data_IF_434305095247
#
_entry.id   IF_434305095247
#
_cell.length_a   1.000
_cell.length_b   1.000
_cell.length_c   1.000
_cell.angle_alpha   90.00
_cell.angle_beta   90.00
_cell.angle_gamma   90.00
#
_symmetry.space_group_name_H-M   'P 1'
#
loop_
_entity.id
_entity.type
_entity.pdbx_description
1 polymer ?
#
# COMPACT_ATOMS: atom_id res chain seq x y z
N UNK A 1 -21.63 24.74 19.30
CA UNK A 1 -20.41 24.94 18.88
C UNK A 1 -19.56 24.41 20.50
N UNK A 2 -18.66 23.36 20.53
CA UNK A 2 -16.99 22.75 19.42
C UNK A 2 -17.61 21.39 18.33
N UNK A 3 -16.89 20.71 17.98
CA UNK A 3 -16.91 19.68 17.33
C UNK A 3 -15.51 19.92 17.26
N UNK A 4 -14.61 19.41 18.01
CA UNK A 4 -13.23 19.14 18.09
C UNK A 4 -13.00 17.93 18.03
N UNK A 5 -12.23 17.48 16.93
CA UNK A 5 -10.95 16.39 16.56
C UNK A 5 -11.64 15.32 15.89
N UNK A 6 -11.57 14.91 14.46
CA UNK A 6 -10.99 14.87 12.96
C UNK A 6 -9.55 14.25 13.42
N UNK A 7 -8.93 13.95 14.54
CA UNK A 7 -7.89 13.57 14.53
C UNK A 7 -7.33 12.41 13.57
N UNK A 8 -7.02 12.17 12.22
CA UNK A 8 -6.28 11.63 11.43
C UNK A 8 -5.48 10.99 12.49
N UNK A 9 -5.60 10.02 13.57
CA UNK A 9 -5.16 8.91 13.67
C UNK A 9 -4.49 8.27 12.14
N UNK A 10 -3.43 8.18 12.17
CA UNK A 10 -2.55 7.02 10.95
C UNK A 10 -2.94 5.76 12.08
N UNK A 11 -3.98 5.12 12.09
CA UNK A 11 -4.40 4.09 12.70
C UNK A 11 -3.56 3.10 11.92
N UNK A 12 -3.07 1.93 12.51
CA UNK A 12 -2.73 0.50 11.89
C UNK A 12 -3.71 -0.02 11.00
N UNK A 13 -3.53 0.30 9.74
CA UNK A 13 -4.52 0.24 8.82
C UNK A 13 -3.48 -0.79 7.98
N UNK A 14 -4.07 -2.21 8.80
CA UNK A 14 -3.84 -3.62 8.37
C UNK A 14 -3.95 -4.04 6.88
N UNK A 15 -4.67 -2.72 6.27
CA UNK A 15 -5.16 -3.07 4.70
C UNK A 15 -4.84 -2.40 3.88
N UNK A 16 -3.47 -2.69 3.46
CA UNK A 16 -2.88 -1.83 2.69
C UNK A 16 -2.25 -3.06 1.85
N UNK A 17 -2.03 -4.50 1.95
CA UNK A 17 -1.41 -5.35 1.37
C UNK A 17 -1.71 -5.74 0.11
N UNK A 18 -3.28 -5.27 -0.02
CA UNK A 18 -3.95 -5.45 -1.35
C UNK A 18 -5.03 -5.34 -1.65
N UNK A 19 -5.54 -4.58 -0.72
CA UNK A 19 -6.91 -3.64 -0.66
C UNK A 19 -6.63 -2.32 -1.22
N UNK A 20 -7.19 -1.67 -2.49
CA UNK A 20 -7.30 -0.60 -2.91
C UNK A 20 -8.31 0.08 -3.50
N UNK A 21 -8.87 1.31 -3.31
CA UNK A 21 -10.04 1.83 -4.11
C UNK A 21 -9.56 2.65 -5.60
N UNK A 22 -10.22 2.61 -6.28
CA UNK A 22 -9.59 3.20 -7.81
C UNK A 22 -9.76 4.76 -7.83
N UNK A 23 -8.91 5.35 -7.50
CA UNK A 23 -9.10 6.87 -7.46
C UNK A 23 -10.76 7.15 -8.38
N UNK A 24 -10.64 6.90 -9.50
CA UNK A 24 -11.85 7.12 -10.51
C UNK A 24 -13.10 7.23 -10.04
N UNK A 25 -13.64 5.71 -9.68
CA UNK A 25 -14.80 5.19 -9.50
C UNK A 25 -15.17 4.26 -7.75
N UNK A 26 -13.90 4.67 -7.01
CA UNK A 26 -14.28 4.12 -5.74
C UNK A 26 -14.41 2.50 -5.97
N UNK A 27 -14.28 1.56 -7.21
CA UNK A 27 -14.16 0.34 -7.18
C UNK A 27 -13.57 -0.02 -6.47
N UNK A 28 -13.31 -0.87 -5.44
CA UNK A 28 -12.66 -2.04 -4.67
C UNK A 28 -12.09 -3.28 -5.96
N UNK A 29 -10.67 -2.82 -5.50
CA UNK A 29 -9.56 -3.69 -5.92
C UNK A 29 -9.31 -4.19 -4.97
N UNK A 30 -9.09 -5.59 -4.97
CA UNK A 30 -8.53 -7.16 -3.76
C UNK A 30 -7.32 -7.24 -3.99
N UNK A 31 -6.82 -7.16 -5.36
CA UNK A 31 -4.96 -7.34 -5.75
C UNK A 31 -4.59 -6.16 -6.70
N UNK A 32 -3.05 -6.53 -6.74
CA UNK A 32 -2.27 -5.15 -7.71
C UNK A 32 -2.09 -6.62 -8.88
N UNK A 33 -2.26 -5.87 -10.07
CA UNK A 33 -1.96 -6.62 -11.06
C UNK A 33 -0.33 -6.91 -11.34
N UNK A 34 0.69 -6.03 -10.71
CA UNK A 34 1.82 -6.43 -10.54
C UNK A 34 2.94 -5.64 -9.56
N UNK A 35 3.39 -6.28 -8.47
CA UNK A 35 4.48 -5.82 -7.63
C UNK A 35 5.80 -5.90 -7.51
N UNK A 36 6.21 -4.64 -7.41
CA UNK A 36 7.88 -4.10 -8.17
C UNK A 36 8.66 -4.43 -6.61
N UNK A 37 9.22 -5.07 -5.76
CA UNK A 37 10.61 -4.48 -5.21
C UNK A 37 11.53 -3.32 -5.54
N UNK A 38 11.36 -1.74 -4.90
CA UNK A 38 11.86 -1.00 -5.62
C UNK A 38 13.02 -0.47 -4.67
N UNK A 39 13.09 -0.60 -3.65
CA UNK A 39 14.23 -0.45 -2.50
C UNK A 39 13.82 -1.27 -1.06
N UNK A 40 15.15 -1.16 -0.36
CA UNK A 40 14.67 -1.50 1.52
C UNK A 40 13.63 -1.50 1.73
N UNK A 41 12.74 -2.83 1.70
CA UNK A 41 11.11 -2.22 2.67
C UNK A 41 10.19 -1.34 1.52
N UNK A 42 10.62 -0.98 0.35
CA UNK A 42 9.86 -0.63 -0.51
C UNK A 42 8.87 -1.26 -1.50
N UNK A 43 7.97 -1.11 -2.00
CA UNK A 43 7.09 -2.22 -2.81
C UNK A 43 6.49 -1.38 -3.48
N UNK A 44 6.39 -1.32 -4.71
CA UNK A 44 5.56 -0.31 -5.45
C UNK A 44 4.53 -1.41 -5.94
N UNK A 45 3.32 -1.47 -5.98
CA UNK A 45 2.02 -1.30 -7.01
C UNK A 45 1.09 -0.98 -7.39
N UNK A 46 1.34 -1.77 -9.58
CA UNK A 46 0.54 -1.24 -10.31
C UNK A 46 -1.03 -2.29 -10.36
N UNK A 47 -1.81 -1.20 -10.78
CA UNK A 47 -3.35 -1.08 -10.40
C UNK A 47 -3.70 -1.04 -11.73
N UNK A 48 -4.91 -2.26 -12.39
CA UNK A 48 -6.19 -1.70 -13.04
C UNK A 48 -7.69 -1.82 -12.87
N UNK A 49 -8.11 -0.81 -12.76
CA UNK A 49 -9.28 -0.92 -12.66
C UNK A 49 -10.08 -1.60 -13.29
N UNK A 50 -10.73 -2.42 -13.13
CA UNK A 50 -11.94 -3.76 -13.69
C UNK A 50 -12.90 -2.86 -14.25
N UNK A 51 -13.48 -1.63 -13.55
CA UNK A 51 -14.55 -1.60 -13.31
C UNK A 51 -14.71 -0.09 -14.76
N UNK A 52 -13.86 0.39 -14.84
CA UNK A 52 -13.80 1.69 -15.51
C UNK A 52 -12.42 1.76 -16.53
N UNK A 53 -11.18 0.49 -16.12
CA UNK A 53 -10.16 0.92 -16.80
C UNK A 53 -9.20 1.93 -16.72
N UNK A 54 -9.31 2.27 -15.48
CA UNK A 54 -8.26 3.15 -15.33
C UNK A 54 -7.14 2.71 -14.96
N UNK A 55 -5.66 2.88 -14.95
CA UNK A 55 -4.30 2.10 -14.79
C UNK A 55 -4.09 3.45 -13.66
N UNK A 56 -3.50 3.17 -12.57
CA UNK A 56 -2.77 3.49 -11.47
C UNK A 56 -1.60 2.76 -10.91
N UNK A 57 -0.31 3.05 -10.04
CA UNK A 57 0.49 2.90 -9.26
C UNK A 57 0.23 3.57 -7.35
N UNK A 58 0.70 2.49 -6.60
CA UNK A 58 0.67 3.11 -5.35
C UNK A 58 1.98 2.67 -4.52
N UNK A 59 2.82 3.09 -3.41
CA UNK A 59 3.91 2.71 -3.10
C UNK A 59 3.59 2.13 -1.63
N UNK A 60 3.92 1.10 -1.48
CA UNK A 60 3.97 0.19 -0.03
C UNK A 60 5.69 0.41 0.79
N UNK A 61 5.86 1.48 2.26
CA UNK A 61 7.25 1.29 2.95
C UNK A 61 6.64 0.19 3.99
N UNK A 62 7.40 -0.96 4.04
CA UNK A 62 7.04 -1.91 5.19
C UNK A 62 8.16 -1.53 6.40
N UNK A 63 7.70 -1.68 7.63
CA UNK A 63 8.08 -1.60 9.00
C UNK A 63 9.25 -2.82 8.62
N UNK A 64 10.28 -2.41 9.60
CA UNK A 64 11.21 -3.43 10.07
C UNK A 64 10.18 -4.43 10.68
N UNK A 65 10.76 -5.70 10.82
CA UNK A 65 10.05 -6.75 11.75
C UNK A 65 10.76 -6.67 12.72
N UNK A 66 10.41 -7.11 13.86
CA UNK A 66 11.31 -7.20 15.19
C UNK A 66 11.90 -8.92 15.22
N UNK A 67 13.20 -8.58 14.47
CA UNK A 67 13.70 -9.98 14.63
C UNK A 67 14.63 -10.39 12.93
N UNK A 68 14.73 -9.00 11.82
CA UNK A 68 15.18 -9.33 10.72
C UNK A 68 16.58 -9.77 10.87
N UNK A 69 16.85 -10.66 10.36
CA UNK A 69 18.57 -11.29 10.27
C UNK A 69 18.84 -10.82 8.67
N UNK A 70 19.23 -9.94 8.28
CA UNK A 70 20.14 -9.51 6.99
C UNK A 70 20.23 -10.94 6.50
N UNK A 71 20.14 -11.44 5.52
CA UNK A 71 20.76 -12.41 4.94
C UNK A 71 21.99 -11.27 4.35
N UNK A 72 22.64 -11.05 5.20
CA UNK A 72 24.27 -9.90 4.43
C UNK A 72 24.45 -10.71 3.54
N UNK A 73 24.56 -10.28 2.00
CA UNK A 73 24.96 -10.88 0.83
C UNK A 73 26.80 -11.11 1.22
N UNK A 74 27.11 -12.50 1.44
CA UNK A 74 28.63 -12.52 1.41
C UNK A 74 29.79 -12.38 0.37
N UNK A 75 30.39 -10.79 0.16
CA UNK A 75 31.36 -10.13 -0.46
C UNK A 75 32.36 -10.39 0.38
#
# INVERSE_FOLDING_TARGET
>A
MMNSGCIEEWGSDRTLFGKQHCPRCSYLLVAPDESHHVADRVVRHMWSCEACGTGFSTWVKFQPERGEMHCAEAA
#
